data_IF_767359634912
#
_entry.id   IF_767359634912
#
_cell.length_a   1.000
_cell.length_b   1.000
_cell.length_c   1.000
_cell.angle_alpha   90.00
_cell.angle_beta   90.00
_cell.angle_gamma   90.00
#
_symmetry.space_group_name_H-M   'P 1'
#
loop_
_entity.id
_entity.type
_entity.pdbx_description
1 polymer ?
#
# COMPACT_ATOMS: atom_id res chain seq x y z
N UNK A 1 -11.27 31.09 8.92
CA UNK A 1 -10.76 30.27 9.57
C UNK A 1 -11.61 28.81 10.55
N UNK A 2 -11.40 27.84 10.05
CA UNK A 2 -12.42 27.06 11.01
C UNK A 2 -11.92 26.61 12.14
N UNK A 3 -11.84 27.58 13.54
CA UNK A 3 -11.17 26.93 14.67
C UNK A 3 -11.53 25.74 15.19
N UNK A 4 -12.87 25.52 15.06
CA UNK A 4 -14.06 24.29 15.98
C UNK A 4 -14.84 23.36 14.97
N UNK A 5 -14.51 22.53 14.94
CA UNK A 5 -16.12 21.47 14.36
C UNK A 5 -16.21 21.06 15.61
N UNK A 6 -17.93 21.64 15.43
CA UNK A 6 -18.77 21.02 16.61
C UNK A 6 -19.87 20.23 15.60
N UNK A 7 -19.76 18.69 16.28
CA UNK A 7 -20.62 17.92 16.06
C UNK A 7 -21.94 17.79 17.00
N UNK A 8 -22.82 18.35 16.20
CA UNK A 8 -24.48 18.44 17.25
C UNK A 8 -24.65 17.02 18.04
N UNK A 9 -24.72 15.94 17.33
CA UNK A 9 -25.35 14.88 17.68
C UNK A 9 -24.60 13.68 17.82
N UNK A 10 -23.31 13.50 19.10
CA UNK A 10 -22.50 12.36 19.06
C UNK A 10 -22.89 11.05 19.08
N UNK A 11 -21.67 9.99 18.25
CA UNK A 11 -22.55 8.71 18.26
C UNK A 11 -21.47 8.38 19.31
N UNK A 12 -22.34 7.27 20.06
CA UNK A 12 -21.50 6.59 21.36
C UNK A 12 -20.90 5.72 20.57
N UNK A 13 -20.94 4.98 19.46
CA UNK A 13 -20.43 3.79 18.89
C UNK A 13 -19.43 3.65 18.61
N UNK A 14 -18.49 2.52 18.87
CA UNK A 14 -17.15 2.81 18.69
C UNK A 14 -16.57 2.00 17.08
N UNK A 15 -15.83 2.97 16.84
CA UNK A 15 -15.50 3.38 15.42
C UNK A 15 -15.25 1.92 14.30
N UNK A 16 -14.49 1.08 15.54
CA UNK A 16 -13.67 -0.44 14.90
C UNK A 16 -14.91 -1.24 15.25
N UNK A 17 -16.06 -1.04 15.40
CA UNK A 17 -17.45 -1.80 15.43
C UNK A 17 -18.73 -1.55 13.85
N UNK A 18 -17.41 -0.13 13.11
CA UNK A 18 -18.15 0.31 12.43
C UNK A 18 -17.92 -0.74 10.84
N UNK A 19 -18.59 -0.90 9.30
CA UNK A 19 -18.21 -1.73 8.69
C UNK A 19 -17.94 -0.59 7.77
N UNK A 20 -16.35 -0.51 6.84
CA UNK A 20 -16.17 0.16 5.57
C UNK A 20 -14.38 -0.09 5.94
N UNK A 21 -13.40 1.29 5.36
CA UNK A 21 -11.82 1.36 5.28
C UNK A 21 -11.92 2.41 6.69
N UNK A 22 -10.23 2.87 6.30
CA UNK A 22 -10.24 3.70 7.19
C UNK A 22 -9.90 5.22 6.67
N UNK A 23 -11.06 5.68 5.88
CA UNK A 23 -11.25 6.89 5.67
C UNK A 23 -12.63 7.31 6.21
N UNK A 24 -13.94 6.23 5.90
CA UNK A 24 -15.15 6.48 5.83
C UNK A 24 -15.44 4.94 5.87
N UNK A 25 -16.34 5.01 6.99
CA UNK A 25 -17.42 4.09 7.98
C UNK A 25 -18.65 3.93 7.58
N UNK A 26 -19.59 2.94 7.62
CA UNK A 26 -21.00 2.92 7.79
C UNK A 26 -21.17 2.59 9.01
N UNK A 27 -21.67 3.89 9.68
CA UNK A 27 -22.81 3.31 11.43
C UNK A 27 -23.90 2.58 10.93
N UNK A 28 -24.04 1.67 11.50
CA UNK A 28 -25.27 1.26 11.39
C UNK A 28 -26.67 1.72 12.91
N UNK A 29 -26.04 2.24 13.64
CA UNK A 29 -26.74 2.96 14.87
C UNK A 29 -27.08 4.29 14.16
N UNK A 30 -26.54 5.48 13.54
CA UNK A 30 -27.25 6.37 13.01
C UNK A 30 -27.32 6.51 11.62
N UNK A 31 -27.33 5.29 10.81
CA UNK A 31 -27.29 5.01 9.44
C UNK A 31 -26.91 6.36 8.61
N UNK A 32 -25.45 6.22 9.10
CA UNK A 32 -24.31 7.48 7.94
C UNK A 32 -23.06 6.85 8.07
N UNK A 33 -22.88 7.26 7.02
CA UNK A 33 -21.39 7.39 6.43
C UNK A 33 -20.79 8.19 7.27
N UNK A 34 -20.17 8.06 8.58
CA UNK A 34 -18.50 7.93 9.43
C UNK A 34 -17.12 8.36 8.78
N UNK A 35 -17.20 9.87 8.14
CA UNK A 35 -15.77 10.23 8.09
C UNK A 35 -14.59 10.10 8.55
N UNK A 36 -13.44 9.99 8.98
CA UNK A 36 -12.20 10.12 9.84
C UNK A 36 -11.32 11.09 9.13
N UNK A 37 -11.88 12.82 9.79
CA UNK A 37 -10.80 13.87 9.16
C UNK A 37 -9.84 14.13 10.05
N UNK A 38 -9.52 13.19 10.92
CA UNK A 38 -8.03 12.91 11.33
C UNK A 38 -7.26 12.76 10.37
N UNK A 39 -7.47 11.67 9.20
CA UNK A 39 -6.39 10.96 7.86
C UNK A 39 -6.78 12.29 6.98
N UNK A 40 -7.52 13.22 6.88
CA UNK A 40 -7.16 14.52 5.90
C UNK A 40 -6.95 15.50 6.27
N UNK A 41 -6.39 16.26 5.32
CA UNK A 41 -5.83 17.88 5.57
C UNK A 41 -6.98 18.74 5.73
N UNK A 42 -6.68 19.61 6.59
CA UNK A 42 -7.98 20.88 7.54
C UNK A 42 -8.59 21.19 6.09
N UNK A 43 -8.24 21.78 5.18
CA UNK A 43 -8.71 22.48 3.52
C UNK A 43 -9.71 21.36 2.87
N UNK A 44 -9.69 19.72 2.80
CA UNK A 44 -10.00 18.96 2.02
C UNK A 44 -10.95 18.66 3.51
N UNK A 45 -10.84 18.81 4.66
CA UNK A 45 -12.06 18.18 6.17
C UNK A 45 -12.91 19.60 5.54
N UNK A 46 -12.55 20.79 5.19
CA UNK A 46 -13.26 22.27 5.45
C UNK A 46 -14.45 21.95 4.14
N UNK A 47 -13.50 21.59 2.68
CA UNK A 47 -14.49 20.97 1.51
C UNK A 47 -15.84 20.25 1.91
N UNK A 48 -15.11 19.52 2.54
CA UNK A 48 -15.98 17.95 2.50
C UNK A 48 -17.12 18.37 3.48
N UNK A 49 -16.92 19.19 5.03
CA UNK A 49 -17.93 20.00 5.32
C UNK A 49 -18.93 21.04 5.05
N UNK A 50 -18.12 21.53 3.70
CA UNK A 50 -18.92 22.43 2.83
C UNK A 50 -19.89 21.92 1.96
N UNK A 51 -19.34 20.86 1.30
CA UNK A 51 -20.13 20.04 0.02
C UNK A 51 -21.58 19.47 0.51
N UNK A 52 -21.22 18.91 1.96
CA UNK A 52 -22.57 18.12 2.15
C UNK A 52 -23.52 19.32 3.15
N UNK A 53 -23.50 20.52 3.28
CA UNK A 53 -23.85 21.21 3.67
C UNK A 53 -24.11 20.91 4.95
N UNK A 54 -23.06 20.44 5.86
CA UNK A 54 -23.09 19.99 7.11
C UNK A 54 -24.12 18.44 7.88
N UNK A 55 -24.47 18.31 6.64
CA UNK A 55 -25.20 16.68 6.97
C UNK A 55 -24.47 15.50 7.09
N UNK A 56 -23.12 15.31 7.35
CA UNK A 56 -22.07 14.33 7.51
C UNK A 56 -21.96 13.82 9.04
N UNK A 57 -21.90 12.72 9.11
CA UNK A 57 -21.13 12.35 10.64
C UNK A 57 -19.48 12.20 10.09
N UNK A 58 -18.71 12.50 11.50
CA UNK A 58 -17.30 12.54 11.52
C UNK A 58 -17.06 12.23 12.99
N UNK A 59 -15.72 11.87 12.42
CA UNK A 59 -14.58 11.59 13.95
C UNK A 59 -13.72 12.14 13.60
N UNK A 60 -12.89 12.45 14.45
CA UNK A 60 -12.22 13.79 14.47
C UNK A 60 -10.67 13.01 15.97
N UNK A 61 -9.45 13.26 16.03
CA UNK A 61 -8.42 13.52 17.78
C UNK A 61 -8.35 15.37 17.63
N UNK A 62 -8.78 15.01 18.97
CA UNK A 62 -8.55 16.21 19.73
C UNK A 62 -7.33 16.27 20.13
N UNK A 63 -7.01 17.65 20.37
CA UNK A 63 -5.54 18.23 20.80
C UNK A 63 -5.68 17.54 22.46
N UNK A 64 -4.84 16.90 23.24
CA UNK A 64 -5.50 16.94 24.38
C UNK A 64 -4.97 18.31 25.31
N UNK A 65 -4.45 19.04 24.77
CA UNK A 65 -4.34 20.55 25.59
C UNK A 65 -5.45 20.98 25.24
N UNK A 66 -5.66 21.87 23.81
CA UNK A 66 -6.74 22.53 22.89
C UNK A 66 -7.77 22.41 22.43
N UNK A 67 -8.08 20.75 23.29
CA UNK A 67 -9.13 20.39 22.34
C UNK A 67 -9.95 20.81 21.01
N UNK A 68 -8.67 21.17 19.84
CA UNK A 68 -8.90 21.98 18.40
C UNK A 68 -8.88 20.48 18.13
N UNK A 69 -9.40 19.89 16.86
CA UNK A 69 -9.26 18.47 15.87
C UNK A 69 -8.06 18.68 15.18
N UNK A 70 -7.18 17.89 15.53
CA UNK A 70 -5.34 17.23 14.61
C UNK A 70 -6.11 16.85 13.21
N UNK A 71 -5.73 16.84 12.40
CA UNK A 71 -5.48 16.69 10.76
C UNK A 71 -4.51 16.06 10.86
N UNK A 72 -4.04 15.50 9.45
CA UNK A 72 -3.12 14.97 8.96
C UNK A 72 -1.86 15.52 8.60
N UNK A 73 -1.54 16.74 8.31
CA UNK A 73 -0.72 17.84 8.07
C UNK A 73 0.24 17.70 9.62
N UNK A 74 -0.81 17.84 10.51
CA UNK A 74 0.06 17.67 12.07
C UNK A 74 0.61 16.55 12.39
N UNK A 75 0.03 15.49 12.63
CA UNK A 75 0.40 14.36 12.69
C UNK A 75 1.97 13.62 11.58
N UNK A 76 2.01 13.58 10.44
CA UNK A 76 2.73 13.64 9.42
C UNK A 76 4.53 14.17 10.53
N UNK A 77 4.21 15.17 11.17
CA UNK A 77 5.63 15.92 11.18
C UNK A 77 5.89 15.71 12.60
N UNK A 78 5.33 14.56 13.48
CA UNK A 78 5.79 14.11 14.59
C UNK A 78 6.86 12.90 14.26
N UNK A 79 6.55 12.36 12.94
CA UNK A 79 7.42 11.06 12.38
C UNK A 79 8.85 11.33 11.53
N UNK A 80 8.69 12.49 11.08
CA UNK A 80 9.91 12.78 10.44
C UNK A 80 11.22 13.73 11.45
N UNK A 81 11.65 13.09 12.52
CA UNK A 81 12.74 12.79 13.18
C UNK A 81 13.20 12.00 12.51
N UNK A 82 14.15 11.48 11.58
CA UNK A 82 15.36 10.60 10.69
C UNK A 82 16.16 10.69 12.47
N UNK A 83 16.59 9.71 12.78
CA UNK A 83 18.02 9.07 13.39
C UNK A 83 19.06 9.44 12.46
N UNK A 84 19.67 10.37 12.00
CA UNK A 84 20.80 10.40 11.69
C UNK A 84 21.62 9.42 12.07
N UNK A 85 21.50 7.93 11.58
CA UNK A 85 22.11 6.94 11.73
C UNK A 85 23.60 6.87 10.50
N UNK A 86 24.80 7.43 10.91
CA UNK A 86 25.75 7.43 10.12
C UNK A 86 26.00 5.99 9.53
N UNK A 87 25.91 5.96 8.02
CA UNK A 87 26.36 5.12 7.16
C UNK A 87 27.62 4.71 7.80
N UNK A 88 27.69 3.37 8.38
CA UNK A 88 28.58 1.91 8.39
C UNK A 88 29.83 2.05 7.35
N UNK A 89 30.62 1.71 7.15
CA UNK A 89 31.45 1.07 6.23
C UNK A 89 30.99 0.21 5.46
N UNK A 90 30.57 0.24 4.05
CA UNK A 90 30.62 -0.87 3.00
C UNK A 90 32.08 -1.83 3.19
N UNK A 91 32.19 -3.10 3.34
CA UNK A 91 33.30 -4.20 3.35
C UNK A 91 33.56 -4.30 1.86
N UNK A 92 35.06 -4.44 1.71
CA UNK A 92 35.11 -4.36 0.15
C UNK A 92 35.31 -5.94 -0.41
N UNK A 93 34.28 -6.11 -1.21
CA UNK A 93 34.72 -7.40 -2.24
C UNK A 93 35.09 -8.60 -2.45
N UNK A 94 34.50 -9.71 -2.81
CA UNK A 94 34.20 -10.73 -3.05
C UNK A 94 35.37 -11.28 -3.67
N UNK A 95 36.46 -12.69 -3.79
CA UNK A 95 37.43 -12.93 -3.84
C UNK A 95 36.67 -13.60 -5.82
N UNK A 96 37.26 -12.89 -6.89
CA UNK A 96 37.18 -13.93 -7.67
C UNK A 96 38.22 -15.19 -7.82
N UNK A 97 38.30 -15.93 -7.43
CA UNK A 97 39.19 -17.33 -7.83
C UNK A 97 38.88 -17.52 -9.77
N UNK A 98 39.91 -17.15 -10.27
CA UNK A 98 40.20 -17.85 -12.06
C UNK A 98 41.30 -18.08 -12.29
N UNK A 99 41.59 -19.37 -12.26
CA UNK A 99 42.45 -20.42 -12.90
C UNK A 99 43.92 -20.30 -13.27
N UNK A 100 44.71 -20.67 -13.16
CA UNK A 100 45.78 -21.21 -13.28
C UNK A 100 46.47 -22.17 -12.37
N UNK A 101 46.79 -23.57 -12.14
CA UNK A 101 48.25 -24.25 -13.41
C UNK A 101 47.64 -25.80 -13.23
N UNK A 102 48.14 -26.46 -14.37
CA UNK A 102 47.70 -27.59 -14.91
C UNK A 102 48.50 -29.09 -14.19
N UNK A 103 48.51 -29.91 -14.26
CA UNK A 103 48.93 -31.08 -14.35
C UNK A 103 48.98 -32.40 -13.19
N UNK A 104 48.43 -33.68 -13.82
CA UNK A 104 48.04 -34.78 -12.85
C UNK A 104 46.74 -35.64 -13.07
N UNK A 105 46.52 -36.26 -14.57
CA UNK A 105 46.63 -37.23 -14.58
C UNK A 105 45.57 -38.07 -13.99
N UNK A 106 44.89 -38.98 -15.03
CA UNK A 106 43.50 -39.34 -14.33
C UNK A 106 42.43 -39.65 -15.67
N UNK A 107 42.84 -40.10 -17.33
CA UNK A 107 42.01 -41.07 -17.94
C UNK A 107 40.56 -40.99 -17.86
N UNK A 108 39.43 -40.73 -18.62
CA UNK A 108 38.92 -41.48 -18.66
C UNK A 108 37.77 -40.42 -19.51
N UNK A 109 37.72 -40.95 -21.04
CA UNK A 109 36.76 -40.29 -22.16
C UNK A 109 35.37 -39.40 -22.13
N UNK A 110 35.41 -38.46 -23.39
CA UNK A 110 34.74 -38.33 -24.73
C UNK A 110 33.38 -38.19 -24.33
N UNK A 111 32.17 -37.36 -24.72
CA UNK A 111 32.81 -36.71 -25.75
C UNK A 111 31.86 -35.43 -25.80
N UNK A 112 31.56 -34.57 -27.08
CA UNK A 112 30.81 -33.48 -27.02
C UNK A 112 29.76 -33.89 -28.36
N UNK A 113 28.73 -33.66 -27.71
CA UNK A 113 27.51 -33.73 -28.83
C UNK A 113 26.37 -32.26 -28.87
N UNK A 114 26.50 -31.73 -29.92
CA UNK A 114 25.56 -30.65 -30.14
C UNK A 114 24.10 -31.36 -30.44
N UNK A 115 22.98 -30.40 -29.54
CA UNK A 115 21.93 -30.61 -30.86
C UNK A 115 21.13 -29.22 -30.49
N UNK A 116 21.00 -28.59 -31.17
CA UNK A 116 20.05 -27.13 -31.53
C UNK A 116 18.76 -28.13 -32.13
N UNK A 117 17.49 -27.86 -31.73
CA UNK A 117 16.23 -27.79 -32.60
C UNK A 117 15.07 -27.48 -31.69
N UNK A 118 14.60 -26.37 -31.75
CA UNK A 118 12.68 -26.49 -32.15
C UNK A 118 12.02 -26.88 -31.08
N UNK A 119 12.01 -25.84 -30.23
CA UNK A 119 10.38 -25.80 -29.49
C UNK A 119 9.30 -25.22 -30.42
N UNK A 120 8.12 -26.33 -30.66
CA UNK A 120 7.12 -25.60 -31.17
C UNK A 120 6.12 -25.05 -30.69
N UNK A 121 5.22 -24.34 -31.31
CA UNK A 121 3.82 -23.41 -31.10
C UNK A 121 3.02 -24.39 -30.48
N UNK A 122 2.05 -23.90 -29.71
CA UNK A 122 0.58 -24.68 -29.90
C UNK A 122 -0.34 -24.40 -30.99
N UNK A 123 -0.66 -25.36 -31.39
CA UNK A 123 -2.09 -25.18 -32.48
C UNK A 123 -3.28 -25.22 -31.92
N UNK A 124 -4.40 -24.18 -32.05
CA UNK A 124 -5.13 -23.48 -31.39
C UNK A 124 -6.08 -23.56 -33.38
N UNK A 125 -6.88 -24.53 -33.80
CA UNK A 125 -8.12 -23.73 -34.25
C UNK A 125 -8.73 -25.21 -35.02
N UNK A 126 -9.91 -25.39 -34.70
CA UNK A 126 -10.47 -26.06 -35.47
C UNK A 126 -12.17 -25.67 -35.33
N UNK A 127 -12.67 -24.86 -35.94
CA UNK A 127 -13.86 -24.37 -37.00
C UNK A 127 -14.33 -25.54 -38.06
N UNK A 128 -14.74 -26.28 -38.16
CA UNK A 128 -16.59 -25.31 -39.07
C UNK A 128 -17.00 -26.86 -39.02
N UNK A 129 -18.42 -26.46 -39.02
CA UNK A 129 -20.17 -26.92 -39.67
C UNK A 129 -20.25 -28.08 -40.14
N UNK A 130 -21.50 -28.13 -40.24
CA UNK A 130 -22.63 -28.66 -41.36
C UNK A 130 -23.05 -29.56 -41.40
N UNK A 131 -24.57 -30.39 -41.49
CA UNK A 131 -24.71 -31.29 -42.50
C UNK A 131 -25.38 -33.17 -41.44
N UNK A 132 -26.44 -33.65 -41.29
CA UNK A 132 -27.83 -33.17 -41.78
C UNK A 132 -28.47 -34.80 -42.06
N UNK A 133 -29.43 -35.26 -41.68
CA UNK A 133 -30.18 -36.68 -41.79
C UNK A 133 -30.85 -36.88 -40.27
#
# INVERSE_FOLDING_TARGET
MIESIAVANPCTKAWDEMAGNDQVRFCTHCEKSVTDLSSMRRKDALRLVRSSGGKLCVRYVEHPKTKEPLFAERLIQISRRAPTIAAGVMGASISLASLTYAQGDGRLTRTPENQETAALRPADDQKTAVQGR
#
